data_IF_299042726789
#
_entry.id   IF_299042726789
#
_cell.length_a   1.000
_cell.length_b   1.000
_cell.length_c   1.000
_cell.angle_alpha   90.00
_cell.angle_beta   90.00
_cell.angle_gamma   90.00
#
_symmetry.space_group_name_H-M   'P 1'
#
loop_
_entity.id
_entity.type
_entity.pdbx_description
1 polymer ?
#
# COMPACT_ATOMS: atom_id res chain seq x y z
N UNK A 1 2.64 -16.45 -26.85
CA UNK A 1 3.70 -15.37 -26.21
C UNK A 1 3.55 -15.38 -24.55
N UNK A 2 5.08 -15.50 -23.57
CA UNK A 2 5.47 -15.76 -22.75
C UNK A 2 4.62 -15.03 -21.75
N UNK A 3 4.24 -14.98 -20.76
CA UNK A 3 3.04 -14.40 -19.78
C UNK A 3 4.07 -13.67 -19.09
N UNK A 4 3.85 -12.65 -18.27
CA UNK A 4 4.96 -11.54 -18.04
C UNK A 4 4.85 -11.82 -16.54
N UNK A 5 5.88 -12.60 -16.28
CA UNK A 5 5.75 -12.36 -14.51
C UNK A 5 5.01 -11.53 -13.85
N UNK A 6 4.57 -11.82 -13.03
CA UNK A 6 3.93 -10.63 -11.58
C UNK A 6 5.31 -10.33 -11.18
N UNK A 7 4.63 -8.66 -10.77
CA UNK A 7 5.82 -7.95 -10.52
C UNK A 7 5.96 -8.22 -8.93
N UNK A 8 6.17 -9.28 -7.83
CA UNK A 8 6.33 -9.15 -6.86
C UNK A 8 7.41 -8.57 -6.21
N UNK A 9 8.09 -7.40 -6.57
CA UNK A 9 8.97 -6.37 -6.17
C UNK A 9 7.83 -5.27 -5.71
N UNK A 10 6.84 -4.94 -6.39
CA UNK A 10 6.01 -4.10 -6.24
C UNK A 10 4.99 -4.66 -5.18
N UNK A 11 4.31 -6.02 -5.40
CA UNK A 11 3.78 -6.53 -4.27
C UNK A 11 4.65 -6.76 -2.60
N UNK A 12 5.81 -6.48 -2.80
CA UNK A 12 6.48 -6.80 -1.10
C UNK A 12 6.69 -5.11 -1.28
N UNK A 13 6.65 -4.40 -1.76
CA UNK A 13 6.57 -2.82 -1.64
C UNK A 13 5.21 -2.73 -1.19
N UNK A 14 4.11 -2.55 -1.55
CA UNK A 14 2.96 -2.85 -1.30
C UNK A 14 2.63 -3.44 0.22
N UNK A 15 3.01 -4.24 0.48
CA UNK A 15 2.97 -5.00 1.49
C UNK A 15 3.81 -4.42 2.87
N UNK A 16 4.96 -4.02 2.65
CA UNK A 16 5.71 -2.96 4.05
C UNK A 16 5.47 -1.73 4.03
N UNK A 17 4.35 -0.93 2.57
CA UNK A 17 3.58 0.11 2.94
C UNK A 17 2.55 -0.02 3.62
N UNK A 18 2.07 -1.19 3.59
CA UNK A 18 0.37 -1.98 4.32
C UNK A 18 1.07 -1.67 5.99
N UNK A 19 1.90 -2.56 6.19
CA UNK A 19 2.53 -2.89 7.66
C UNK A 19 2.58 -1.45 8.30
N UNK A 20 3.63 -0.48 7.49
CA UNK A 20 3.85 1.02 8.10
C UNK A 20 2.35 1.26 8.37
N UNK A 21 1.86 1.32 7.45
CA UNK A 21 0.25 2.52 7.79
C UNK A 21 -0.70 1.43 9.30
N UNK A 22 0.00 0.47 9.30
CA UNK A 22 -0.77 0.00 10.46
C UNK A 22 -0.08 0.50 12.04
N UNK A 23 1.19 0.33 11.39
CA UNK A 23 2.09 0.90 12.84
C UNK A 23 2.06 1.90 12.99
N UNK A 24 1.63 2.90 11.89
CA UNK A 24 0.83 4.29 12.60
C UNK A 24 -0.26 4.92 12.84
N UNK A 25 -1.26 3.82 12.30
CA UNK A 25 -2.46 4.15 12.75
C UNK A 25 -2.48 3.73 14.02
N UNK A 26 -1.66 2.68 14.66
CA UNK A 26 -1.73 2.27 16.06
C UNK A 26 -1.09 3.11 17.03
N UNK A 27 -0.19 4.06 16.72
CA UNK A 27 1.10 4.87 17.15
C UNK A 27 -0.26 6.61 17.03
N UNK A 28 -1.07 6.69 16.38
CA UNK A 28 -1.98 7.77 15.85
C UNK A 28 -3.45 7.37 17.21
N UNK A 29 -4.11 5.99 17.60
CA UNK A 29 -4.82 5.28 18.31
C UNK A 29 -4.02 5.64 19.67
N UNK A 30 -2.68 5.25 20.06
CA UNK A 30 -2.39 5.44 21.42
C UNK A 30 -2.24 6.89 21.48
N UNK A 31 -1.66 7.86 20.71
CA UNK A 31 -1.93 8.77 21.08
C UNK A 31 -2.36 10.14 21.25
N UNK A 32 -3.87 9.45 19.92
CA UNK A 32 -5.47 10.15 20.04
C UNK A 32 -5.84 10.86 21.29
N UNK A 33 -5.51 10.42 22.47
CA UNK A 33 -5.91 11.02 24.03
C UNK A 33 -4.60 11.94 24.42
N UNK A 34 -3.34 11.80 24.06
CA UNK A 34 -2.46 12.45 24.99
C UNK A 34 -1.76 13.34 24.18
N UNK A 35 -1.66 13.04 22.77
CA UNK A 35 -0.75 13.75 22.04
C UNK A 35 -1.54 13.86 20.57
N UNK A 36 -2.44 14.86 20.41
CA UNK A 36 -3.72 14.82 19.29
C UNK A 36 -2.58 15.29 18.03
N UNK A 37 -1.35 16.07 18.60
CA UNK A 37 -0.55 17.14 16.99
C UNK A 37 0.12 15.61 16.62
N UNK A 38 0.75 14.83 17.50
CA UNK A 38 1.55 13.64 16.96
C UNK A 38 0.21 12.68 16.35
N UNK A 39 -0.80 12.52 16.82
CA UNK A 39 -1.65 11.36 16.48
C UNK A 39 -2.19 12.23 14.70
N UNK A 40 -2.25 13.50 14.57
CA UNK A 40 -2.51 13.77 13.51
C UNK A 40 -1.40 13.34 12.40
N UNK A 41 -0.14 13.57 12.72
CA UNK A 41 0.56 13.46 12.06
C UNK A 41 0.95 12.16 11.39
N UNK A 42 0.78 11.21 12.44
CA UNK A 42 0.54 9.89 12.41
C UNK A 42 -0.62 9.19 11.29
N UNK A 43 -1.31 9.99 11.27
CA UNK A 43 -2.50 9.68 10.66
C UNK A 43 -2.21 9.98 8.81
N UNK A 44 -1.90 11.39 8.87
CA UNK A 44 -1.38 11.97 7.37
C UNK A 44 -0.47 11.06 7.17
N UNK A 45 0.86 10.69 7.13
CA UNK A 45 1.50 9.99 6.95
C UNK A 45 1.47 8.64 6.74
N UNK A 46 0.52 7.79 7.52
CA UNK A 46 -0.51 6.34 7.46
C UNK A 46 -1.20 6.52 6.07
N UNK A 47 -2.25 7.85 5.76
CA UNK A 47 -2.66 7.99 4.09
C UNK A 47 -1.55 8.05 3.05
N UNK A 48 -0.38 8.52 3.50
CA UNK A 48 0.22 8.85 1.99
C UNK A 48 0.88 7.22 1.62
N UNK A 49 1.10 6.56 3.07
CA UNK A 49 2.00 5.09 2.65
C UNK A 49 0.43 4.21 2.34
N UNK A 50 -0.34 4.01 2.71
CA UNK A 50 -1.53 3.26 2.07
C UNK A 50 -2.29 3.38 0.59
N UNK A 51 -1.59 4.78 0.29
CA UNK A 51 -2.07 5.53 -0.99
C UNK A 51 -0.82 4.72 -1.94
N UNK A 52 0.43 4.83 -1.25
CA UNK A 52 1.41 3.90 -2.72
C UNK A 52 1.53 2.60 -2.69
N UNK A 53 0.55 2.21 -1.44
CA UNK A 53 0.10 0.59 -1.09
C UNK A 53 -1.03 0.25 -2.23
N UNK A 54 -1.65 1.46 -2.49
CA UNK A 54 -2.96 0.87 -3.03
C UNK A 54 -2.61 1.02 -4.52
N UNK A 55 -1.48 2.20 -5.09
CA UNK A 55 -1.16 2.45 -6.20
C UNK A 55 -0.81 1.06 -6.96
N UNK A 56 0.87 0.43 -5.85
CA UNK A 56 1.39 -0.52 -6.87
C UNK A 56 0.63 -1.76 -6.77
N UNK A 57 -0.55 -2.12 -5.62
CA UNK A 57 -1.66 -3.08 -5.73
C UNK A 57 -2.09 -2.97 -7.36
N UNK A 58 -2.78 -1.91 -7.86
CA UNK A 58 -3.54 -1.51 -8.84
C UNK A 58 -2.95 -1.65 -9.75
N UNK A 59 -1.46 -1.25 -9.99
CA UNK A 59 -0.23 -1.25 -11.29
C UNK A 59 -0.42 -3.10 -11.57
N UNK A 60 -0.12 -3.42 -10.54
CA UNK A 60 0.12 -5.17 -10.27
C UNK A 60 -1.29 -6.00 -11.21
N UNK A 61 -2.33 -5.79 -10.58
CA UNK A 61 -3.69 -6.20 -11.12
C UNK A 61 -3.67 -5.91 -12.40
N UNK A 62 -3.88 -4.21 -13.03
CA UNK A 62 -4.04 -3.58 -14.37
C UNK A 62 -3.03 -4.72 -15.29
N UNK A 63 -1.75 -5.13 -15.03
CA UNK A 63 -0.79 -6.08 -15.78
C UNK A 63 -1.06 -7.36 -15.96
N UNK A 64 -1.67 -7.97 -14.44
CA UNK A 64 -2.37 -9.17 -14.90
C UNK A 64 -3.69 -9.39 -15.95
N UNK A 65 -4.78 -8.27 -15.39
CA UNK A 65 -5.80 -7.72 -16.50
C UNK A 65 -5.37 -7.89 -18.13
N UNK A 66 -3.74 -7.21 -18.25
CA UNK A 66 -3.83 -6.94 -19.32
C UNK A 66 -3.16 -7.95 -20.19
N UNK A 67 -2.32 -8.88 -19.27
CA UNK A 67 -2.12 -9.94 -20.09
C UNK A 67 -2.90 -10.82 -20.27
N UNK A 68 -4.38 -11.45 -19.58
CA UNK A 68 -5.05 -12.32 -19.87
C UNK A 68 -5.91 -11.84 -20.86
N UNK A 69 -5.82 -10.69 -21.21
CA UNK A 69 -6.54 -9.97 -22.83
C UNK A 69 -5.91 -10.49 -23.66
N UNK A 70 -4.52 -10.34 -23.92
CA UNK A 70 -3.52 -11.02 -24.89
C UNK A 70 -3.28 -12.37 -25.18
N UNK A 71 -3.81 -13.26 -23.97
CA UNK A 71 -3.51 -14.35 -24.27
C UNK A 71 -5.07 -14.88 -24.48
N UNK A 72 -5.80 -14.42 -25.65
CA UNK A 72 -7.48 -14.83 -26.40
C UNK A 72 -7.19 -14.64 -27.73
#
# INVERSE_FOLDING_TARGET
MPQQPIDVNQLSQAKANVALTQELLTQAIEKSSSDQALSQEAIKQAATEIAQAQTAVSQVQSAILTQQSQSE
#
